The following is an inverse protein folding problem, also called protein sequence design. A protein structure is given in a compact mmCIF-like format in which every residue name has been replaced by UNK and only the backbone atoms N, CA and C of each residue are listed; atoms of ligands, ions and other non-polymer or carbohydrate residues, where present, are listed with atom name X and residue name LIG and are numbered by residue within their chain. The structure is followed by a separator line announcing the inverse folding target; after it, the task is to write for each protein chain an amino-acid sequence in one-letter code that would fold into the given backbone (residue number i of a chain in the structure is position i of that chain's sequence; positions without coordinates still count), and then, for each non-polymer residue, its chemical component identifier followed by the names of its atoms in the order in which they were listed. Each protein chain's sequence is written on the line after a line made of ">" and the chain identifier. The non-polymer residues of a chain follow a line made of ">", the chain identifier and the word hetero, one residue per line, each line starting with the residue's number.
data_IF_844667457951
#
_entry.id   IF_844667457951
#
_cell.length_a   1.000
_cell.length_b   1.000
_cell.length_c   1.000
_cell.angle_alpha   90.00
_cell.angle_beta   90.00
_cell.angle_gamma   90.00
#
_symmetry.space_group_name_H-M   'P 1'
#
loop_
_entity.id
_entity.type
_entity.pdbx_description
1 polymer ?
#
# COMPACT_ATOMS: atom_id res chain seq x y z
N UNK A 1 20.17 0.16 -8.73
CA UNK A 1 19.08 0.37 -7.29
C UNK A 1 17.61 0.47 -7.96
N UNK A 2 17.24 -0.83 -7.40
CA UNK A 2 15.38 -1.13 -7.26
C UNK A 2 14.53 -0.05 -6.70
N UNK A 3 13.65 0.97 -7.18
CA UNK A 3 12.74 1.65 -6.56
C UNK A 3 11.50 0.98 -6.69
N UNK A 4 10.96 0.25 -5.70
CA UNK A 4 9.77 -0.32 -5.30
C UNK A 4 8.53 0.36 -4.74
N UNK A 5 7.89 1.17 -4.99
CA UNK A 5 6.32 1.54 -4.58
C UNK A 5 5.64 0.75 -3.25
N UNK A 6 5.05 0.82 -2.55
CA UNK A 6 4.48 0.45 -1.39
C UNK A 6 2.92 0.33 -1.76
N UNK A 7 2.50 -0.52 -1.13
CA UNK A 7 1.14 -0.63 -0.69
C UNK A 7 0.99 -1.39 0.37
N UNK A 8 0.22 -0.66 1.73
CA UNK A 8 -0.15 -1.62 2.97
C UNK A 8 -1.23 -1.52 2.86
N UNK A 9 -1.86 -2.68 2.98
CA UNK A 9 -3.12 -3.11 2.80
C UNK A 9 -4.04 -3.71 4.45
N UNK A 10 -4.92 -2.69 4.90
CA UNK A 10 -6.11 -3.11 6.06
C UNK A 10 -7.45 -3.14 5.86
N UNK A 11 -8.13 -4.37 6.11
CA UNK A 11 -9.48 -4.29 5.66
C UNK A 11 -10.09 -4.11 4.39
N UNK A 12 -9.17 -4.62 3.69
CA UNK A 12 -9.43 -4.40 1.99
C UNK A 12 -8.92 -2.46 1.87
N UNK A 13 -8.44 -1.70 2.78
CA UNK A 13 -7.85 -0.49 2.31
C UNK A 13 -6.66 -0.35 1.85
N UNK A 14 -6.28 0.72 1.42
CA UNK A 14 -5.13 1.71 1.28
C UNK A 14 -4.68 2.29 2.23
N UNK A 15 -4.06 1.67 3.61
CA UNK A 15 -3.40 2.99 4.40
C UNK A 15 -1.88 3.01 4.44
N UNK A 16 -1.32 3.67 5.42
CA UNK A 16 0.15 4.42 5.98
C UNK A 16 -0.46 4.21 7.85
N UNK A 17 0.26 3.64 8.38
CA UNK A 17 0.69 3.52 9.69
C UNK A 17 1.78 4.67 9.42
N UNK A 18 1.66 5.17 11.00
CA UNK A 18 2.59 6.22 11.74
C UNK A 18 3.39 5.27 12.78
N UNK A 19 4.65 5.28 11.96
CA UNK A 19 5.60 4.35 13.17
C UNK A 19 5.22 2.68 12.93
N UNK A 20 4.57 2.08 12.24
CA UNK A 20 4.17 1.15 12.59
C UNK A 20 2.90 1.07 13.54
N UNK A 21 1.89 2.53 14.12
CA UNK A 21 1.07 2.09 14.90
C UNK A 21 -0.22 2.07 14.25
N UNK A 22 -0.99 1.48 14.23
CA UNK A 22 -2.30 1.20 14.10
C UNK A 22 -3.08 1.91 14.37
N UNK A 23 -3.31 2.87 15.84
CA UNK A 23 -4.17 3.56 16.06
C UNK A 23 -3.99 5.15 15.40
N UNK A 24 -2.61 5.20 14.70
CA UNK A 24 -2.70 6.38 13.77
C UNK A 24 -2.38 5.79 12.06
N UNK A 25 -3.22 5.21 11.82
CA UNK A 25 -3.11 5.04 10.54
C UNK A 25 -3.92 5.85 9.62
N UNK A 26 -3.92 6.39 8.71
CA UNK A 26 -3.91 7.10 7.74
C UNK A 26 -4.69 6.25 6.21
N UNK A 27 -5.92 6.39 6.11
CA UNK A 27 -6.59 5.82 4.59
C UNK A 27 -6.13 6.68 3.34
N UNK A 28 -5.77 5.80 2.16
CA UNK A 28 -5.53 6.56 1.30
C UNK A 28 -6.28 6.39 -0.25
N UNK A 29 -6.88 5.43 0.28
CA UNK A 29 -8.27 4.80 -0.70
C UNK A 29 -8.66 3.68 -0.38
N UNK A 30 -9.75 3.00 -1.42
CA UNK A 30 -10.91 1.77 -0.92
C UNK A 30 -10.13 0.78 -2.21
N UNK A 31 -9.47 0.91 -2.97
CA UNK A 31 -9.47 -0.10 -4.00
C UNK A 31 -7.83 0.19 -4.19
N UNK A 32 -7.03 -1.15 -3.69
CA UNK A 32 -5.66 -1.54 -3.26
C UNK A 32 -5.46 -2.09 -4.81
N UNK A 33 -6.22 -2.03 -5.91
CA UNK A 33 -6.39 -3.00 -7.29
C UNK A 33 -6.05 -1.60 -8.10
N UNK A 34 -6.55 -0.88 -7.84
CA UNK A 34 -6.37 0.58 -8.67
C UNK A 34 -5.67 1.56 -8.02
N UNK A 35 -4.51 1.21 -6.75
CA UNK A 35 -3.26 1.76 -6.96
C UNK A 35 -2.58 0.78 -7.31
N UNK A 36 -2.39 -0.14 -7.44
CA UNK A 36 -1.37 -0.96 -7.92
C UNK A 36 -0.93 -0.96 -9.32
N UNK A 37 -2.60 -0.74 -9.73
CA UNK A 37 -2.69 -0.85 -11.89
C UNK A 37 -2.12 0.64 -11.61
N UNK A 38 -2.32 1.99 -11.32
CA UNK A 38 -1.47 2.95 -11.10
C UNK A 38 -0.06 2.96 -11.06
N UNK A 39 0.59 2.27 -10.27
CA UNK A 39 2.19 2.51 -9.87
C UNK A 39 2.40 1.76 -11.33
N UNK A 40 1.59 0.43 -11.50
CA UNK A 40 2.38 -0.54 -13.36
C UNK A 40 2.30 0.81 -14.34
N UNK A 41 1.09 1.61 -14.40
CA UNK A 41 0.93 2.44 -15.43
C UNK A 41 2.08 3.64 -15.77
N UNK A 42 2.85 4.28 -14.07
CA UNK A 42 3.69 4.84 -14.14
C UNK A 42 5.22 4.29 -14.04
N UNK A 43 5.43 3.32 -14.59
CA UNK A 43 6.64 2.34 -14.99
C UNK A 43 7.29 1.40 -13.90
N UNK A 44 6.42 1.77 -13.20
CA UNK A 44 6.81 0.63 -11.67
C UNK A 44 7.09 -0.95 -12.06
N UNK A 45 8.52 -1.49 -12.31
CA UNK A 45 8.62 -3.08 -12.38
C UNK A 45 8.09 -4.09 -11.23
N UNK A 46 7.58 -3.22 -9.81
CA UNK A 46 7.72 -4.24 -8.95
C UNK A 46 6.74 -3.61 -7.69
N UNK A 47 5.88 -4.06 -6.92
CA UNK A 47 5.39 -3.55 -5.86
C UNK A 47 5.24 -4.07 -5.11
N UNK A 48 6.09 -3.75 -3.94
CA UNK A 48 6.38 -3.82 -2.45
C UNK A 48 4.42 -4.11 -1.90
N UNK A 49 4.35 -4.75 -1.48
CA UNK A 49 2.96 -5.13 -1.10
C UNK A 49 2.84 -5.76 0.37
N UNK A 50 2.28 -5.68 1.38
CA UNK A 50 1.98 -5.66 2.68
C UNK A 50 0.77 -5.44 3.49
N UNK A 51 0.12 -6.74 3.76
CA UNK A 51 -1.21 -7.18 4.01
C UNK A 51 -0.86 -6.94 5.69
N UNK A 52 -1.63 -6.05 6.62
CA UNK A 52 -1.73 -5.53 7.70
C UNK A 52 -2.75 -6.84 8.60
N UNK A 53 -3.87 -7.30 7.91
CA UNK A 53 -4.81 -8.04 8.76
C UNK A 53 -3.69 -9.17 9.06
N UNK A 54 -2.47 -9.55 8.62
CA UNK A 54 -2.36 -10.72 8.73
C UNK A 54 -1.02 -10.59 9.99
N UNK A 55 -1.23 -9.68 9.97
CA UNK A 55 0.32 -9.06 11.48
C UNK A 55 -0.20 -9.55 12.26
#
# INVERSE_FOLDING_TARGET
>A
MLLMPAIDIQHGRVVRLQRGDFAQATVFGDDPLAWAREWRRQGAPALHVVDLDGA
#
